data_IF_663904987547
#
_entry.id   IF_663904987547
#
_cell.length_a   1.000
_cell.length_b   1.000
_cell.length_c   1.000
_cell.angle_alpha   90.00
_cell.angle_beta   90.00
_cell.angle_gamma   90.00
#
_symmetry.space_group_name_H-M   'P 1'
#
loop_
_entity.id
_entity.type
_entity.pdbx_description
1 polymer ?
#
# COMPACT_ATOMS: atom_id res chain seq x y z
N UNK A 1 4.68 -42.83 11.09
CA UNK A 1 3.94 -42.10 10.48
C UNK A 1 3.71 -41.07 11.01
N UNK A 2 3.52 -39.93 10.07
CA UNK A 2 3.59 -38.44 10.65
C UNK A 2 2.41 -37.92 10.28
N UNK A 3 1.10 -39.20 10.79
CA UNK A 3 -0.44 -38.85 10.48
C UNK A 3 -1.07 -37.61 11.27
N UNK A 4 0.26 -37.14 12.05
CA UNK A 4 -0.28 -35.69 13.29
C UNK A 4 0.39 -34.49 12.74
N UNK A 5 1.17 -34.36 11.62
CA UNK A 5 1.63 -33.06 11.32
C UNK A 5 0.56 -32.69 10.96
N UNK A 6 0.54 -31.23 11.05
CA UNK A 6 -0.91 -29.90 10.39
C UNK A 6 0.19 -28.71 10.02
N UNK A 7 -0.12 -28.94 8.60
CA UNK A 7 0.08 -28.13 7.80
C UNK A 7 -0.62 -26.96 7.53
N UNK A 8 -0.42 -25.85 8.21
CA UNK A 8 -1.00 -24.39 8.65
C UNK A 8 -0.54 -23.49 7.52
N UNK A 9 -1.93 -23.03 6.78
CA UNK A 9 -1.88 -22.27 4.97
C UNK A 9 -2.29 -21.33 5.62
N UNK A 10 -1.62 -20.55 5.22
CA UNK A 10 -2.15 -18.96 5.60
C UNK A 10 -1.69 -17.72 4.73
N UNK A 11 -2.59 -17.01 4.78
CA UNK A 11 -2.21 -15.72 3.79
C UNK A 11 -2.77 -14.30 4.22
N UNK A 12 -1.80 -13.47 3.77
CA UNK A 12 -2.31 -11.95 4.14
C UNK A 12 -3.23 -11.25 3.12
N UNK A 13 -4.80 -11.41 4.18
CA UNK A 13 -5.84 -11.28 3.42
C UNK A 13 -6.22 -9.13 3.12
N UNK A 14 -5.48 -8.75 4.41
CA UNK A 14 -5.67 -7.24 3.87
C UNK A 14 -5.12 -6.49 4.63
N UNK A 15 -4.71 -5.50 4.49
CA UNK A 15 -4.11 -4.76 5.73
C UNK A 15 -5.08 -3.52 5.79
N UNK A 16 -5.38 -2.60 6.97
CA UNK A 16 -6.61 -1.93 6.98
C UNK A 16 -5.72 -0.47 7.07
N UNK A 17 -6.49 0.79 6.90
CA UNK A 17 -5.56 2.19 7.17
C UNK A 17 -6.61 3.20 7.63
N UNK A 18 -6.66 3.88 7.97
CA UNK A 18 -7.41 4.97 8.54
C UNK A 18 -6.95 6.36 7.40
N UNK A 19 -7.84 6.61 6.71
CA UNK A 19 -7.74 7.92 5.86
C UNK A 19 -8.77 8.83 6.17
N UNK A 20 -7.98 10.14 6.00
CA UNK A 20 -8.81 11.75 5.83
C UNK A 20 -10.49 11.55 4.91
N UNK A 21 -9.65 11.57 4.00
CA UNK A 21 -10.93 11.53 3.02
C UNK A 21 -10.75 10.09 1.73
N UNK A 22 -11.89 9.75 1.97
CA UNK A 22 -11.53 8.30 0.82
C UNK A 22 -11.70 8.37 -0.76
N UNK A 23 -12.60 9.67 -0.88
CA UNK A 23 -12.44 9.60 -2.40
C UNK A 23 -10.76 9.54 -3.03
N UNK A 24 -10.28 10.71 -2.44
CA UNK A 24 -8.48 10.92 -2.28
C UNK A 24 -8.03 10.15 -2.13
N UNK A 25 -7.97 9.08 -1.27
CA UNK A 25 -7.19 8.00 -0.75
C UNK A 25 -7.73 6.51 -1.96
N UNK A 26 -9.10 6.65 -2.53
CA UNK A 26 -9.17 5.70 -3.48
C UNK A 26 -8.36 6.07 -4.49
N UNK A 27 -8.54 7.27 -5.22
CA UNK A 27 -7.88 7.47 -6.65
C UNK A 27 -6.58 7.17 -6.42
N UNK A 28 -5.49 7.73 -5.10
CA UNK A 28 -4.16 7.47 -5.13
C UNK A 28 -3.82 5.85 -5.07
N UNK A 29 -4.95 5.06 -4.48
CA UNK A 29 -4.31 3.75 -4.87
C UNK A 29 -4.81 2.79 -5.81
N UNK A 30 -5.67 3.67 -6.52
CA UNK A 30 -6.49 3.43 -7.82
C UNK A 30 -5.25 3.32 -8.79
N UNK A 31 -5.38 4.67 -9.09
CA UNK A 31 -4.45 4.80 -9.97
C UNK A 31 -2.73 4.92 -10.01
N UNK A 32 -2.21 4.54 -9.02
CA UNK A 32 -0.68 4.51 -8.05
C UNK A 32 -0.09 3.11 -8.50
N UNK A 33 -1.29 2.28 -8.27
CA UNK A 33 -0.98 0.89 -7.73
C UNK A 33 -2.44 0.20 -8.37
N UNK A 34 -3.08 0.33 -9.00
CA UNK A 34 -3.82 -0.47 -9.45
C UNK A 34 -4.57 -1.19 -8.98
N UNK A 35 -5.06 -0.82 -7.55
CA UNK A 35 -6.37 -1.19 -7.21
C UNK A 35 -7.58 -0.55 -7.74
N UNK A 36 -8.81 -1.63 -7.57
CA UNK A 36 -9.53 -1.68 -7.51
C UNK A 36 -10.94 -1.46 -6.67
N UNK A 37 -11.88 -0.76 -6.80
CA UNK A 37 -12.67 -1.17 -5.70
C UNK A 37 -13.62 -2.23 -5.97
N UNK A 38 -13.31 -2.87 -4.42
CA UNK A 38 -14.79 -3.94 -4.55
C UNK A 38 -15.99 -3.70 -4.00
N UNK A 39 -16.04 -3.11 -2.62
CA UNK A 39 -17.16 -2.83 -1.94
C UNK A 39 -17.02 -2.20 -0.79
N UNK A 40 -17.84 -1.39 -0.45
CA UNK A 40 -17.95 -0.45 0.80
C UNK A 40 -19.09 -1.15 1.83
N UNK A 41 -18.62 -1.05 2.78
CA UNK A 41 -19.21 -1.44 4.30
C UNK A 41 -19.22 -0.31 5.32
N UNK A 42 -20.44 -0.08 5.75
CA UNK A 42 -20.66 0.80 6.93
C UNK A 42 -20.38 -0.35 8.40
N UNK A 43 -19.65 0.06 8.86
CA UNK A 43 -18.95 -0.75 9.93
C UNK A 43 -19.12 -0.30 11.25
N UNK A 44 -20.21 1.35 10.73
CA UNK A 44 -21.20 1.53 11.99
C UNK A 44 -20.10 3.00 12.59
N UNK A 45 -19.31 2.97 13.14
CA UNK A 45 -18.76 4.17 13.73
C UNK A 45 -17.43 4.80 12.30
N UNK A 46 -17.22 3.65 11.46
CA UNK A 46 -16.20 4.57 10.38
C UNK A 46 -16.68 3.53 8.93
N UNK A 47 -16.93 4.39 7.98
CA UNK A 47 -16.96 4.17 6.72
C UNK A 47 -15.61 2.97 6.08
N UNK A 48 -15.85 1.51 5.51
CA UNK A 48 -14.61 0.83 4.93
C UNK A 48 -15.36 1.31 3.55
N UNK A 49 -14.25 0.85 2.59
CA UNK A 49 -13.87 0.58 1.21
C UNK A 49 -12.48 -0.50 1.08
N UNK A 50 -13.25 -1.47 0.19
CA UNK A 50 -12.02 -2.62 -0.12
C UNK A 50 -11.80 -2.39 -1.57
N UNK A 51 -10.38 -2.20 -1.31
CA UNK A 51 -9.86 -2.20 -2.70
C UNK A 51 -9.04 -3.64 -2.98
N UNK A 52 -9.23 -3.81 -4.32
CA UNK A 52 -8.97 -5.71 -4.48
C UNK A 52 -7.92 -4.89 -5.48
N UNK A 53 -6.40 -5.93 -5.54
CA UNK A 53 -5.15 -5.90 -6.44
C UNK A 53 -5.50 -6.23 -7.69
N UNK A 54 -4.93 -5.57 -8.68
CA UNK A 54 -5.15 -6.07 -9.95
C UNK A 54 -5.00 -7.90 -9.99
N UNK A 55 -4.03 -8.67 -9.71
CA UNK A 55 -3.65 -10.28 -9.46
C UNK A 55 -4.29 -10.51 -8.40
N UNK A 56 -3.56 -11.51 -7.64
CA UNK A 56 -3.51 -12.36 -6.48
C UNK A 56 -2.64 -11.68 -5.19
N UNK A 57 -3.82 -11.27 -4.24
CA UNK A 57 -2.20 -10.74 -3.54
C UNK A 57 -3.65 -10.23 -2.29
N UNK A 58 -2.71 -9.23 -1.13
CA UNK A 58 -3.99 -8.55 -0.19
C UNK A 58 -4.67 -7.46 -1.05
N UNK A 59 -5.81 -7.09 0.19
CA UNK A 59 -6.50 -5.91 -0.59
C UNK A 59 -5.61 -5.10 0.14
N UNK A 60 -6.45 -3.69 0.12
CA UNK A 60 -6.32 -2.43 1.15
C UNK A 60 -7.30 -2.40 1.16
N UNK A 61 -7.95 -2.13 2.39
CA UNK A 61 -9.09 -1.43 3.31
C UNK A 61 -9.00 0.21 3.49
N UNK A 62 -9.33 1.32 3.23
CA UNK A 62 -9.45 2.11 3.47
C UNK A 62 -10.36 2.95 4.41
N UNK A 63 -9.94 3.17 5.63
CA UNK A 63 -11.27 3.44 6.77
C UNK A 63 -11.77 4.88 6.75
N UNK A 64 -12.47 5.37 6.89
CA UNK A 64 -12.95 6.85 7.44
C UNK A 64 -13.67 6.93 8.80
N UNK A 65 -12.94 7.74 9.66
CA UNK A 65 -13.94 7.91 10.54
C UNK A 65 -14.85 8.77 10.57
N UNK A 66 -16.72 8.60 10.95
CA UNK A 66 -17.29 9.00 11.08
C UNK A 66 -17.48 10.57 11.78
N UNK A 67 -16.56 10.65 12.63
CA UNK A 67 -16.72 11.66 13.77
C UNK A 67 -15.79 12.41 13.60
N UNK A 68 -15.17 12.32 12.07
CA UNK A 68 -14.07 13.16 11.77
C UNK A 68 -12.54 13.74 12.75
N UNK A 69 -12.69 12.34 13.54
CA UNK A 69 -11.45 12.90 14.54
C UNK A 69 -10.44 12.27 13.64
N UNK A 70 -9.07 13.23 13.86
CA UNK A 70 -7.68 12.45 13.60
C UNK A 70 -7.53 11.63 12.90
N UNK A 71 -6.82 11.42 11.88
CA UNK A 71 -5.87 10.27 11.79
C UNK A 71 -4.91 10.02 12.82
N UNK A 72 -4.35 9.24 13.41
CA UNK A 72 -3.32 9.27 13.95
C UNK A 72 -2.45 7.74 13.70
N UNK A 73 -1.19 7.77 13.34
CA UNK A 73 -0.60 6.59 12.74
C UNK A 73 0.40 6.27 13.54
N UNK A 74 0.89 6.73 14.55
CA UNK A 74 1.70 6.06 15.52
C UNK A 74 3.25 5.88 14.74
N UNK A 75 3.58 4.77 15.82
CA UNK A 75 5.30 4.81 15.12
C UNK A 75 5.67 3.29 15.16
N UNK A 76 4.41 2.46 15.52
CA UNK A 76 5.00 0.80 15.60
C UNK A 76 5.13 0.16 14.44
N UNK A 77 4.48 0.61 13.22
CA UNK A 77 4.71 0.44 11.92
C UNK A 77 5.47 0.38 11.18
N UNK A 78 6.13 -0.06 9.75
CA UNK A 78 6.80 0.19 8.86
C UNK A 78 6.29 0.33 8.03
N UNK A 79 6.93 0.23 7.12
CA UNK A 79 6.18 0.84 5.67
C UNK A 79 5.48 -0.51 5.13
N UNK A 80 4.74 -0.85 4.39
CA UNK A 80 4.15 -1.46 3.29
C UNK A 80 4.46 -1.78 1.93
N UNK A 81 4.83 -2.89 1.64
CA UNK A 81 5.51 -3.27 0.52
C UNK A 81 5.12 -3.68 -0.47
N UNK A 82 5.42 -3.10 -2.23
CA UNK A 82 4.56 -3.68 -2.74
C UNK A 82 5.62 -3.63 -3.89
N UNK A 83 5.36 -5.09 -4.88
CA UNK A 83 5.97 -5.13 -5.72
C UNK A 83 5.87 -4.76 -6.82
N UNK A 84 6.50 -3.44 -8.03
CA UNK A 84 5.67 -2.64 -9.00
C UNK A 84 7.06 -3.25 -10.08
N UNK A 85 6.33 -2.85 -11.19
CA UNK A 85 7.18 -3.30 -12.14
C UNK A 85 8.35 -1.71 -12.57
N UNK A 86 8.13 -0.90 -12.16
CA UNK A 86 9.02 0.20 -12.33
C UNK A 86 8.83 1.09 -11.26
N UNK A 87 9.99 1.17 -10.52
CA UNK A 87 9.84 1.80 -9.10
C UNK A 87 9.78 3.42 -9.55
N UNK A 88 10.68 4.23 -10.48
CA UNK A 88 10.81 5.02 -10.80
C UNK A 88 9.88 5.82 -11.58
N UNK A 89 8.94 5.58 -12.48
CA UNK A 89 7.38 5.58 -12.82
C UNK A 89 6.59 5.93 -11.73
N UNK A 90 6.68 4.85 -10.70
CA UNK A 90 5.63 4.73 -9.57
C UNK A 90 5.12 6.15 -8.63
N UNK A 91 7.06 5.70 -8.56
CA UNK A 91 7.47 7.40 -6.95
C UNK A 91 6.64 8.36 -8.04
N UNK A 92 7.18 8.71 -8.89
CA UNK A 92 6.27 10.02 -9.85
C UNK A 92 5.01 10.11 -9.67
N UNK A 93 4.32 9.48 -10.04
CA UNK A 93 3.04 8.72 -10.15
C UNK A 93 2.37 9.33 -8.73
N UNK A 94 2.98 8.48 -7.78
CA UNK A 94 2.38 9.16 -6.77
C UNK A 94 2.79 10.28 -6.03
N UNK A 95 4.04 10.93 -6.49
CA UNK A 95 4.60 12.09 -6.12
C UNK A 95 3.36 13.19 -6.76
N UNK A 96 2.96 12.88 -7.91
CA UNK A 96 1.88 13.82 -8.04
C UNK A 96 0.37 13.62 -7.75
N UNK A 97 0.24 12.89 -7.07
CA UNK A 97 -0.88 12.61 -5.94
C UNK A 97 -0.30 12.99 -4.92
N UNK A 98 0.01 13.38 -4.62
CA UNK A 98 0.15 14.00 -3.20
C UNK A 98 1.26 13.33 -1.96
N UNK A 99 1.81 11.99 -2.58
CA UNK A 99 2.62 11.49 -1.75
C UNK A 99 3.88 12.41 -1.44
N UNK A 100 4.51 12.19 -0.47
CA UNK A 100 6.16 12.40 -0.27
C UNK A 100 7.08 11.39 -0.25
N UNK A 101 8.14 11.53 -0.85
CA UNK A 101 9.34 10.94 -1.27
C UNK A 101 10.38 10.78 -0.21
N UNK A 102 10.30 9.96 0.60
CA UNK A 102 11.07 9.66 2.03
C UNK A 102 12.65 9.34 1.94
N UNK A 103 12.49 8.25 0.74
CA UNK A 103 14.04 7.52 0.45
C UNK A 103 13.72 7.02 -0.92
N UNK A 104 15.08 7.42 -1.85
CA UNK A 104 14.91 6.79 -3.03
C UNK A 104 13.85 7.81 -4.16
N UNK A 105 13.73 7.40 -5.57
CA UNK A 105 14.57 5.63 -6.22
C UNK A 105 15.89 5.75 -6.15
N UNK A 106 16.29 4.24 -4.92
CA UNK A 106 18.10 3.85 -5.37
C UNK A 106 17.45 2.61 -5.17
N UNK A 107 18.79 1.84 -5.83
CA UNK A 107 19.21 0.70 -5.68
C UNK A 107 19.84 0.08 -4.62
N UNK A 108 19.41 -0.79 -3.68
CA UNK A 108 19.60 -1.36 -2.57
C UNK A 108 19.20 -2.70 -2.58
N UNK A 109 20.31 -3.54 -2.09
CA UNK A 109 20.20 -5.20 -1.76
C UNK A 109 19.84 -5.98 -3.21
N UNK A 110 20.15 -5.69 -4.08
CA UNK A 110 19.85 -5.75 -5.55
C UNK A 110 18.89 -5.68 -6.16
N UNK A 111 17.83 -4.70 -5.57
CA UNK A 111 17.01 -4.23 -5.90
C UNK A 111 16.59 -2.52 -6.09
N UNK A 112 15.76 -2.40 -6.88
CA UNK A 112 15.61 -0.82 -6.72
C UNK A 112 14.41 -0.40 -6.48
N UNK A 113 14.34 0.64 -5.34
CA UNK A 113 13.17 0.92 -3.95
C UNK A 113 13.12 2.45 -3.62
N UNK A 114 11.91 2.50 -3.68
CA UNK A 114 11.65 4.02 -2.65
C UNK A 114 10.30 3.80 -1.95
N UNK A 115 10.94 4.82 -1.08
CA UNK A 115 9.57 4.60 0.42
C UNK A 115 9.15 5.82 0.23
N UNK A 116 7.71 5.78 0.04
CA UNK A 116 7.01 7.46 0.27
C UNK A 116 5.75 7.54 1.57
N UNK A 117 5.44 8.68 1.68
CA UNK A 117 4.11 8.49 2.79
C UNK A 117 3.43 9.11 1.42
N UNK A 118 2.25 8.12 1.90
CA UNK A 118 0.44 8.53 1.35
C UNK A 118 0.13 10.03 1.81
N UNK A 119 -0.87 10.09 1.07
CA UNK A 119 -1.66 11.61 1.53
C UNK A 119 -2.07 11.80 2.90
N UNK A 120 -2.42 10.50 3.74
CA UNK A 120 -2.33 10.64 5.31
C UNK A 120 -1.30 10.55 5.58
N UNK A 121 0.17 10.26 5.34
CA UNK A 121 1.31 10.12 6.00
C UNK A 121 1.72 8.19 6.14
N UNK A 122 0.86 7.16 5.69
CA UNK A 122 1.03 5.90 5.74
C UNK A 122 2.38 6.10 4.90
N UNK A 123 3.20 4.84 5.22
CA UNK A 123 4.50 4.73 4.31
C UNK A 123 3.65 3.54 3.44
N UNK A 124 4.55 3.71 1.93
CA UNK A 124 4.79 2.88 0.95
C UNK A 124 6.29 2.31 0.82
N UNK A 125 6.61 1.18 0.69
CA UNK A 125 7.89 0.98 0.32
C UNK A 125 7.63 -0.09 -1.19
N UNK A 126 7.89 0.73 -2.29
CA UNK A 126 8.07 -0.13 -3.55
C UNK A 126 9.20 -0.54 -4.15
N UNK A 127 9.16 -1.62 -4.47
CA UNK A 127 10.23 -2.60 -5.05
C UNK A 127 9.98 -3.44 -6.02
N UNK A 128 11.71 -3.09 -6.96
CA UNK A 128 11.36 -3.40 -7.83
C UNK A 128 12.37 -4.12 -8.64
N UNK A 129 12.49 -4.07 -10.29
CA UNK A 129 14.06 -4.69 -10.58
C UNK A 129 14.93 -3.53 -10.15
N UNK A 130 15.93 -3.90 -10.25
CA UNK A 130 16.89 -2.95 -10.15
C UNK A 130 17.70 -2.43 -11.41
N UNK A 131 17.69 -1.20 -11.50
CA UNK A 131 17.58 -0.05 -12.82
C UNK A 131 18.67 -0.64 -13.97
N UNK A 132 18.18 -1.00 -15.27
CA UNK A 132 19.16 -1.78 -16.11
C UNK A 132 19.84 -0.84 -16.96
N UNK A 133 19.64 0.69 -17.14
CA UNK A 133 20.59 1.40 -17.98
C UNK A 133 21.71 2.02 -17.34
N UNK A 134 21.84 1.42 -16.16
CA UNK A 134 23.07 1.82 -14.96
C UNK A 134 24.29 1.01 -15.50
N UNK A 135 24.79 0.76 -16.60
CA UNK A 135 25.75 -0.20 -16.50
C UNK A 135 26.46 -0.03 -15.67
N UNK A 136 26.20 -0.29 -15.21
CA UNK A 136 26.67 -0.32 -14.44
C UNK A 136 27.58 -0.74 -13.77
#
# INVERSE_FOLDING_TARGET
MQADEIVIETAPAFYKIFVADLDRSIGFYSECLGFCEQRRIDAGKFDEVVLAPAKQGASVVLCRWKDERAVERGGANGPTGYFVADVDEITARMADRGARTIVGPLDYAGMRIAILADPDGHQIELLGRKSTGSSD
#
